data_IF_114343625679
#
_entry.id   IF_114343625679
#
_cell.length_a   1.000
_cell.length_b   1.000
_cell.length_c   1.000
_cell.angle_alpha   90.00
_cell.angle_beta   90.00
_cell.angle_gamma   90.00
#
_symmetry.space_group_name_H-M   'P 1'
#
loop_
_entity.id
_entity.type
_entity.pdbx_description
1 polymer ?
#
# COMPACT_ATOMS: atom_id res chain seq x y z
N UNK A 1 -5.45 17.69 -8.04
CA UNK A 1 -4.30 16.11 -7.49
C UNK A 1 -5.84 15.31 -8.70
N UNK A 2 -5.10 14.18 -9.16
CA UNK A 2 -6.14 13.03 -9.69
C UNK A 2 -6.76 12.04 -8.82
N UNK A 3 -7.72 11.62 -8.85
CA UNK A 3 -8.06 10.86 -8.22
C UNK A 3 -7.95 9.23 -7.87
N UNK A 4 -6.89 9.23 -8.59
CA UNK A 4 -6.23 7.76 -8.60
C UNK A 4 -4.83 7.96 -7.70
N UNK A 5 -4.34 9.43 -7.59
CA UNK A 5 -3.07 9.55 -6.50
C UNK A 5 -3.26 9.48 -5.04
N UNK A 6 -2.48 8.84 -4.82
CA UNK A 6 -2.64 8.50 -2.88
C UNK A 6 -2.46 9.70 -2.51
N UNK A 7 -2.82 9.78 -1.18
CA UNK A 7 -3.11 11.01 -0.50
C UNK A 7 -2.01 11.35 0.22
N UNK A 8 -1.45 12.45 1.33
CA UNK A 8 -0.49 12.87 1.88
C UNK A 8 -0.68 12.34 3.28
N UNK A 9 0.46 11.24 3.54
CA UNK A 9 0.00 10.22 4.41
C UNK A 9 -0.22 8.61 4.16
N UNK A 10 -0.57 8.80 3.13
CA UNK A 10 -0.98 7.37 2.67
C UNK A 10 0.20 6.45 2.42
N UNK A 11 0.09 4.93 2.27
CA UNK A 11 0.76 4.10 1.96
C UNK A 11 0.94 3.57 0.78
N UNK A 12 1.93 3.52 -0.32
CA UNK A 12 2.12 3.06 -1.85
C UNK A 12 3.08 1.88 -1.59
N UNK A 13 3.01 1.32 -2.55
CA UNK A 13 4.16 0.24 -2.97
C UNK A 13 4.54 0.54 -4.11
N UNK A 14 5.87 -0.34 -4.54
CA UNK A 14 6.44 -0.11 -5.67
C UNK A 14 5.86 -1.44 -6.43
N UNK A 15 5.95 -1.77 -7.94
CA UNK A 15 5.19 -3.01 -8.26
C UNK A 15 6.41 -2.93 -9.71
N UNK A 16 7.17 -2.34 -9.98
CA UNK A 16 8.04 -2.50 -11.06
C UNK A 16 9.88 -1.51 -9.90
N UNK A 17 10.73 -1.83 -11.37
CA UNK A 17 11.96 -1.32 -10.95
C UNK A 17 11.67 0.03 -11.25
N UNK A 18 12.24 0.68 -10.29
CA UNK A 18 12.71 2.49 -10.58
C UNK A 18 13.62 3.14 -8.95
N UNK A 19 14.03 3.90 -9.72
CA UNK A 19 15.25 4.94 -8.73
C UNK A 19 14.03 5.87 -8.06
N UNK A 20 14.67 6.28 -7.10
CA UNK A 20 14.41 7.06 -5.77
C UNK A 20 15.50 8.17 -6.19
N UNK A 21 15.17 9.03 -6.54
CA UNK A 21 15.84 10.79 -6.81
C UNK A 21 15.47 12.08 -5.81
N UNK A 22 16.89 12.69 -5.36
CA UNK A 22 17.08 13.75 -4.61
C UNK A 22 15.50 15.42 -4.95
N UNK A 23 15.39 15.23 -6.28
CA UNK A 23 14.37 15.98 -6.59
C UNK A 23 13.47 15.38 -7.79
N UNK A 24 12.64 16.21 -8.27
CA UNK A 24 11.29 15.97 -8.95
C UNK A 24 11.22 15.03 -10.22
N UNK A 25 12.59 16.62 -11.25
CA UNK A 25 13.12 16.66 -12.43
C UNK A 25 13.75 15.24 -12.11
N UNK A 26 13.70 14.33 -12.89
CA UNK A 26 14.26 12.74 -12.47
C UNK A 26 15.80 13.54 -13.60
N UNK A 27 17.03 13.11 -12.85
CA UNK A 27 18.33 12.77 -13.66
C UNK A 27 19.24 11.75 -13.12
N UNK A 28 19.88 11.13 -14.13
CA UNK A 28 20.93 10.67 -13.08
C UNK A 28 21.83 10.15 -12.21
N UNK A 29 22.18 11.77 -11.97
CA UNK A 29 23.37 12.01 -11.05
C UNK A 29 22.27 12.60 -9.82
N UNK A 30 21.77 12.49 -9.76
CA UNK A 30 20.87 12.18 -8.41
C UNK A 30 20.16 11.23 -7.92
N UNK A 31 20.40 10.34 -8.39
CA UNK A 31 19.54 8.90 -8.22
C UNK A 31 20.14 8.76 -6.82
N UNK A 32 19.58 8.13 -5.88
CA UNK A 32 19.95 8.21 -4.15
C UNK A 32 19.80 6.16 -3.57
N UNK A 33 18.64 5.68 -4.74
CA UNK A 33 18.55 4.28 -4.66
C UNK A 33 17.51 3.86 -5.78
N UNK A 34 18.04 2.59 -5.97
CA UNK A 34 17.38 1.81 -6.67
C UNK A 34 16.56 0.46 -6.21
N UNK A 35 15.42 0.53 -6.62
CA UNK A 35 14.11 -0.57 -5.73
C UNK A 35 14.12 -1.45 -7.49
N UNK A 36 14.83 -2.77 -6.98
CA UNK A 36 13.84 -3.56 -7.92
C UNK A 36 12.47 -4.45 -8.12
N UNK A 37 12.43 -4.83 -8.97
CA UNK A 37 10.67 -5.72 -9.11
C UNK A 37 11.08 -6.72 -8.06
N UNK A 38 10.09 -6.59 -7.16
CA UNK A 38 10.02 -7.74 -5.89
C UNK A 38 8.38 -8.43 -5.99
N UNK A 39 8.51 -9.23 -5.59
CA UNK A 39 6.72 -10.65 -5.66
C UNK A 39 5.88 -9.56 -4.41
N UNK A 40 5.15 -9.62 -4.36
CA UNK A 40 3.78 -8.61 -3.77
C UNK A 40 3.95 -8.60 -2.24
N UNK A 41 4.57 -9.70 -1.18
CA UNK A 41 5.00 -9.58 -0.33
C UNK A 41 6.04 -9.13 0.41
N UNK A 42 6.83 -9.26 -0.89
CA UNK A 42 8.27 -8.22 -0.76
C UNK A 42 8.32 -6.70 -1.12
N UNK A 43 7.25 -6.44 -1.45
CA UNK A 43 6.94 -4.87 -2.28
C UNK A 43 7.55 -3.69 -1.47
N UNK A 44 9.15 -3.00 -1.93
CA UNK A 44 9.10 -1.52 -0.83
C UNK A 44 7.65 -0.84 -0.68
N UNK A 45 7.67 -0.36 0.39
CA UNK A 45 6.69 0.21 0.76
C UNK A 45 6.95 1.75 1.06
N UNK A 46 6.40 2.65 0.77
CA UNK A 46 6.59 4.42 1.24
C UNK A 46 5.89 4.66 1.94
N UNK A 47 5.82 5.98 2.18
CA UNK A 47 4.86 6.49 2.94
C UNK A 47 4.80 7.99 2.00
N UNK A 48 3.54 8.23 1.44
CA UNK A 48 3.77 10.05 0.71
C UNK A 48 3.88 11.28 1.72
N UNK A 49 4.91 11.95 1.57
CA UNK A 49 5.23 13.16 2.48
C UNK A 49 4.36 14.35 1.86
N UNK A 50 4.58 14.48 0.35
CA UNK A 50 3.92 16.11 -0.55
C UNK A 50 4.10 14.72 -2.47
N UNK A 51 3.78 16.17 -2.89
CA UNK A 51 3.79 16.35 -4.12
C UNK A 51 4.76 16.94 -5.18
N UNK A 52 5.20 16.92 -6.11
CA UNK A 52 5.66 18.14 -6.72
C UNK A 52 5.84 17.71 -8.37
N UNK A 53 5.04 18.13 -9.44
CA UNK A 53 4.98 18.37 -10.81
C UNK A 53 6.27 18.31 -11.56
N UNK A 54 7.23 17.66 -12.39
CA UNK A 54 8.09 17.90 -13.07
C UNK A 54 8.11 18.94 -14.06
N UNK A 55 9.10 19.27 -14.81
CA UNK A 55 8.90 20.30 -15.81
C UNK A 55 8.48 20.20 -17.18
N UNK A 56 7.68 19.01 -17.53
CA UNK A 56 7.15 17.68 -18.00
C UNK A 56 5.66 18.18 -17.79
N UNK A 57 5.60 18.38 -16.67
CA UNK A 57 3.58 17.76 -16.28
C UNK A 57 3.65 16.67 -15.19
N UNK A 58 4.73 16.12 -15.48
CA UNK A 58 4.26 14.82 -14.72
C UNK A 58 3.99 14.79 -13.25
N UNK A 59 3.00 13.88 -12.50
CA UNK A 59 3.31 13.88 -11.17
C UNK A 59 4.07 13.40 -10.47
N UNK A 60 4.85 13.68 -9.34
CA UNK A 60 5.69 13.21 -8.51
C UNK A 60 5.74 13.03 -7.25
N UNK A 61 5.54 12.07 -6.65
CA UNK A 61 5.38 11.83 -4.95
C UNK A 61 6.73 11.92 -4.28
N UNK A 62 6.64 13.23 -3.25
CA UNK A 62 7.42 13.17 -2.57
C UNK A 62 7.50 12.00 -1.32
N UNK A 63 8.37 11.14 -0.92
CA UNK A 63 8.09 9.77 -0.16
C UNK A 63 9.30 9.90 0.73
N UNK A 64 8.90 8.57 2.11
CA UNK A 64 10.45 7.79 2.60
C UNK A 64 10.13 6.63 2.64
N UNK A 65 10.98 6.27 2.61
CA UNK A 65 10.76 4.25 2.52
C UNK A 65 10.17 3.97 3.96
N UNK A 66 9.27 3.06 4.56
CA UNK A 66 8.63 2.85 5.72
C UNK A 66 8.21 0.86 5.78
N UNK A 67 8.90 0.60 6.81
CA UNK A 67 9.28 -0.40 7.00
C UNK A 67 8.01 -1.81 8.17
N UNK A 68 6.83 -1.60 7.60
CA UNK A 68 5.57 -2.05 8.29
C UNK A 68 6.00 -3.07 9.36
N UNK A 69 7.15 -3.90 9.13
CA UNK A 69 7.48 -4.73 10.41
C UNK A 69 8.18 -4.61 11.57
N UNK A 70 8.64 -4.00 11.28
CA UNK A 70 9.48 -2.95 12.78
C UNK A 70 9.00 -1.73 12.93
N UNK A 71 7.69 -0.91 12.17
CA UNK A 71 7.33 0.16 12.24
C UNK A 71 8.06 1.65 11.75
N UNK A 72 9.19 1.54 11.30
CA UNK A 72 10.28 2.47 11.39
C UNK A 72 10.34 2.84 9.91
N UNK A 73 10.60 4.31 9.81
CA UNK A 73 11.02 4.61 8.27
C UNK A 73 12.24 4.15 7.96
N UNK A 74 13.16 4.02 6.61
CA UNK A 74 14.77 4.03 6.39
C UNK A 74 15.21 5.16 6.05
N UNK A 75 16.31 5.16 6.70
CA UNK A 75 17.28 6.03 6.32
C UNK A 75 17.64 6.58 5.57
N UNK A 76 17.59 7.69 5.22
CA UNK A 76 18.68 7.86 3.79
C UNK A 76 17.16 7.66 2.90
N UNK A 77 16.26 7.19 2.81
CA UNK A 77 15.12 7.43 1.84
C UNK A 77 14.11 8.04 1.47
N UNK A 78 14.56 9.64 2.11
CA UNK A 78 13.54 10.47 1.63
C UNK A 78 14.29 11.15 -0.32
N UNK A 79 12.90 11.31 -0.27
CA UNK A 79 13.36 12.16 -1.91
C UNK A 79 11.74 12.13 -3.03
N UNK A 80 11.91 11.58 -4.28
CA UNK A 80 11.53 11.51 -5.12
C UNK A 80 11.01 10.43 -5.72
N UNK A 81 9.78 9.78 -6.28
CA UNK A 81 9.92 8.81 -6.62
C UNK A 81 8.58 8.77 -7.94
N UNK A 82 8.14 8.31 -8.93
CA UNK A 82 7.50 8.33 -10.34
C UNK A 82 5.85 8.11 -9.16
N UNK A 83 4.92 8.94 -10.10
CA UNK A 83 3.38 8.48 -9.06
C UNK A 83 2.67 7.86 -10.70
N UNK A 84 3.70 7.20 -11.35
CA UNK A 84 2.93 6.84 -12.59
C UNK A 84 2.37 5.20 -12.36
N UNK A 85 0.74 5.01 -12.26
CA UNK A 85 0.41 3.66 -11.72
C UNK A 85 0.88 2.09 -12.00
N UNK A 86 1.62 2.19 -13.46
CA UNK A 86 2.17 1.11 -14.12
C UNK A 86 3.77 0.82 -13.12
N UNK A 87 4.43 1.98 -11.92
CA UNK A 87 5.04 1.30 -10.68
C UNK A 87 4.65 1.18 -9.20
N UNK A 88 3.69 2.42 -9.25
CA UNK A 88 3.43 2.32 -8.08
C UNK A 88 2.29 2.26 -7.83
N UNK A 89 1.70 1.90 -6.74
CA UNK A 89 -0.04 1.36 -6.50
C UNK A 89 -0.18 1.88 -4.94
N UNK A 90 -1.10 2.85 -4.46
CA UNK A 90 -2.02 2.24 -3.25
C UNK A 90 -1.97 1.01 -2.39
N UNK A 91 -1.37 0.98 -1.27
CA UNK A 91 -1.00 -0.07 -0.88
C UNK A 91 -2.61 -0.65 0.03
N UNK A 92 -3.43 0.10 -0.09
CA UNK A 92 -4.91 -0.26 0.19
C UNK A 92 -5.81 -0.31 -0.27
N UNK A 93 -6.76 -1.59 -0.75
CA UNK A 93 -7.74 -1.36 -1.64
C UNK A 93 -8.30 -0.11 -1.23
N UNK A 94 -9.10 0.07 -1.95
CA UNK A 94 -9.97 1.36 -2.07
C UNK A 94 -11.55 1.15 -2.57
N UNK A 95 -11.49 -0.18 -2.77
CA UNK A 95 -13.34 -0.65 -3.39
C UNK A 95 -13.50 -2.43 -3.23
N UNK A 96 -14.27 -2.78 -3.38
CA UNK A 96 -14.85 -4.38 -2.56
C UNK A 96 -14.80 -5.37 -4.03
N UNK A 97 -14.27 -6.36 -4.02
CA UNK A 97 -14.87 -7.28 -5.37
C UNK A 97 -15.41 -7.57 -5.66
N UNK A 98 -16.17 -7.55 -7.27
CA UNK A 98 -17.02 -7.56 -7.61
C UNK A 98 -17.87 -9.26 -7.18
N UNK A 99 -17.11 -10.31 -6.83
CA UNK A 99 -17.30 -11.48 -6.14
C UNK A 99 -17.46 -11.69 -4.76
N UNK A 100 -17.50 -10.33 -4.32
CA UNK A 100 -17.19 -9.82 -2.67
C UNK A 100 -16.62 -11.03 -2.13
N UNK A 101 -15.36 -11.56 -2.65
CA UNK A 101 -14.44 -12.94 -2.11
C UNK A 101 -12.81 -11.72 -2.47
N UNK A 102 -12.07 -12.40 -0.95
CA UNK A 102 -10.73 -12.30 -0.81
C UNK A 102 -9.60 -13.28 -0.59
N UNK A 103 -8.69 -13.73 -0.84
CA UNK A 103 -7.88 -14.86 -0.48
C UNK A 103 -6.84 -13.75 0.05
N UNK A 104 -6.46 -14.55 1.15
CA UNK A 104 -5.57 -14.35 2.34
C UNK A 104 -4.50 -14.96 1.34
N UNK A 105 -2.89 -13.49 1.45
CA UNK A 105 -1.82 -14.01 0.85
C UNK A 105 -0.31 -14.37 2.08
N UNK A 106 -0.93 -13.87 3.49
CA UNK A 106 0.21 -13.45 3.94
C UNK A 106 0.56 -14.72 4.26
N UNK A 107 2.18 -15.35 5.07
CA UNK A 107 2.73 -16.22 5.12
C UNK A 107 2.08 -17.01 6.90
N UNK A 108 1.84 -15.50 8.00
CA UNK A 108 1.64 -15.81 8.82
C UNK A 108 0.13 -15.74 9.34
N UNK A 109 -0.75 -15.52 7.96
CA UNK A 109 -2.24 -15.19 7.53
C UNK A 109 -2.65 -14.38 8.33
N UNK A 110 -4.19 -13.81 8.18
CA UNK A 110 -4.60 -12.40 8.19
C UNK A 110 -5.83 -12.56 9.58
N UNK A 111 -5.38 -11.69 10.53
CA UNK A 111 -6.29 -11.48 12.11
C UNK A 111 -7.51 -10.93 11.70
N UNK A 112 -8.51 -11.19 12.38
CA UNK A 112 -9.40 -10.77 11.97
C UNK A 112 -10.01 -10.03 13.43
N UNK A 113 -10.79 -9.00 13.40
CA UNK A 113 -11.09 -8.14 14.84
C UNK A 113 -12.67 -7.67 14.53
N UNK A 114 -13.50 -7.75 15.78
CA UNK A 114 -14.67 -6.94 16.10
C UNK A 114 -14.44 -5.51 15.51
N UNK A 115 -13.61 -5.01 15.74
CA UNK A 115 -14.28 -3.62 15.77
C UNK A 115 -12.68 -2.94 14.54
N UNK A 116 -13.07 -1.74 13.75
CA UNK A 116 -12.76 -1.00 12.64
C UNK A 116 -11.27 -0.94 12.67
N UNK A 117 -11.08 -0.33 13.95
CA UNK A 117 -9.50 0.16 14.43
C UNK A 117 -8.75 -1.36 14.50
N UNK A 118 -9.05 -2.67 13.99
CA UNK A 118 -7.90 -3.80 14.02
C UNK A 118 -8.26 -4.28 15.96
N UNK A 119 -9.28 -3.68 16.87
CA UNK A 119 -8.93 -4.48 18.27
C UNK A 119 -9.82 -5.19 18.03
N UNK A 120 -9.72 -5.91 19.57
CA UNK A 120 -11.15 -7.35 19.83
C UNK A 120 -10.77 -8.06 18.95
N UNK A 121 -9.11 -8.50 18.99
CA UNK A 121 -9.02 -10.06 17.85
C UNK A 121 -9.95 -11.10 18.09
N UNK A 122 -10.78 -11.22 17.02
CA UNK A 122 -11.76 -12.85 16.73
C UNK A 122 -11.13 -13.93 16.17
N UNK A 123 -10.82 -13.83 14.96
CA UNK A 123 -10.50 -15.72 14.39
C UNK A 123 -8.94 -15.00 13.55
N UNK A 124 -8.10 -16.07 13.60
CA UNK A 124 -6.84 -15.80 12.31
C UNK A 124 -7.30 -17.09 11.29
N UNK A 125 -7.29 -16.12 10.13
CA UNK A 125 -7.55 -17.10 8.66
C UNK A 125 -6.07 -17.26 8.22
N UNK A 126 -5.62 -18.42 8.04
CA UNK A 126 -4.38 -18.81 7.28
C UNK A 126 -4.39 -18.86 5.74
N UNK A 127 -3.30 -18.66 6.09
CA UNK A 127 -2.97 -18.58 3.91
C UNK A 127 -3.42 -19.43 2.70
N UNK A 128 -4.15 -18.81 2.05
CA UNK A 128 -4.81 -19.27 1.24
C UNK A 128 -6.45 -19.45 1.46
N UNK A 129 -6.73 -18.90 2.48
CA UNK A 129 -8.41 -19.09 3.41
C UNK A 129 -8.63 -18.04 2.28
N UNK A 130 -10.08 -18.19 1.80
CA UNK A 130 -10.82 -17.46 0.99
C UNK A 130 -11.96 -16.75 1.70
N UNK A 131 -12.22 -15.38 1.83
CA UNK A 131 -13.31 -14.67 2.76
C UNK A 131 -14.42 -14.14 1.73
N UNK A 132 -15.35 -14.25 2.82
CA UNK A 132 -16.63 -13.03 2.05
C UNK A 132 -16.52 -12.21 2.92
N UNK A 133 -16.41 -10.91 1.64
CA UNK A 133 -16.36 -9.48 2.17
C UNK A 133 -18.02 -8.83 2.36
N UNK A 134 -18.55 -8.03 2.99
CA UNK A 134 -19.97 -7.19 3.12
C UNK A 134 -19.39 -5.90 1.70
N UNK A 135 -18.83 -5.48 2.55
CA UNK A 135 -18.10 -3.61 2.09
C UNK A 135 -16.46 -3.52 2.73
N UNK A 136 -15.96 -2.63 2.15
CA UNK A 136 -14.52 -1.89 2.31
C UNK A 136 -15.22 -0.56 3.08
N UNK A 137 -14.07 -0.50 4.06
CA UNK A 137 -14.95 0.93 5.14
C UNK A 137 -12.61 1.33 5.54
N UNK A 138 -13.08 2.61 5.29
CA UNK A 138 -12.11 3.80 5.30
C UNK A 138 -11.60 3.80 6.67
N UNK A 139 -10.56 3.62 7.34
CA UNK A 139 -10.38 4.06 8.62
C UNK A 139 -8.90 4.94 8.84
N UNK A 140 -9.18 6.11 9.14
CA UNK A 140 -7.50 7.02 8.51
C UNK A 140 -7.21 7.17 7.60
N UNK A 141 -5.68 6.49 7.44
CA UNK A 141 -4.99 6.46 5.89
C UNK A 141 -4.60 5.10 5.37
N UNK A 142 -6.15 3.95 5.96
CA UNK A 142 -6.01 2.70 5.32
C UNK A 142 -7.71 2.22 5.38
N UNK A 143 -7.48 1.16 5.04
CA UNK A 143 -8.82 0.32 4.44
C UNK A 143 -9.12 -1.15 5.54
N UNK A 144 -10.01 -0.94 5.54
CA UNK A 144 -10.14 -2.59 6.20
C UNK A 144 -11.89 -2.98 5.25
N UNK A 145 -11.49 -4.17 5.06
CA UNK A 145 -12.66 -5.27 4.86
C UNK A 145 -13.61 -6.00 5.60
N UNK A 146 -14.68 -5.16 5.92
CA UNK A 146 -16.11 -5.88 6.64
C UNK A 146 -16.18 -7.25 6.24
N UNK A 147 -16.42 -8.38 6.81
CA UNK A 147 -16.83 -9.81 6.49
C UNK A 147 -17.78 -9.61 6.98
N UNK A 148 -18.68 -10.88 6.32
CA UNK A 148 -20.14 -11.14 6.14
C UNK A 148 -20.55 -11.62 7.57
N UNK A 149 -19.86 -11.92 8.44
CA UNK A 149 -19.88 -11.74 9.83
C UNK A 149 -19.73 -11.00 10.77
N UNK A 150 -19.75 -9.49 10.47
CA UNK A 150 -19.42 -8.17 10.93
C UNK A 150 -18.00 -8.02 11.35
N UNK A 151 -17.10 -8.97 11.39
CA UNK A 151 -15.68 -8.95 11.80
C UNK A 151 -14.94 -7.92 11.00
N UNK A 152 -13.61 -7.34 11.11
CA UNK A 152 -12.92 -6.46 9.74
C UNK A 152 -11.39 -7.40 9.94
N UNK A 153 -11.07 -7.05 8.07
CA UNK A 153 -9.76 -7.44 8.45
C UNK A 153 -8.98 -6.29 7.73
N UNK A 154 -7.90 -6.00 7.60
CA UNK A 154 -6.80 -5.18 6.92
C UNK A 154 -7.16 -5.35 5.44
N UNK A 155 -8.02 -4.22 4.34
CA UNK A 155 -7.74 -3.98 3.45
C UNK A 155 -6.29 -3.33 2.46
N UNK A 156 -5.28 -4.24 3.41
CA UNK A 156 -4.01 -3.67 2.45
C UNK A 156 -3.68 -5.44 1.27
N UNK A 157 -2.95 -4.68 0.46
CA UNK A 157 -2.66 -5.51 -0.92
C UNK A 157 -1.63 -6.38 -0.50
N UNK A 158 -0.93 -6.07 0.47
CA UNK A 158 0.08 -6.88 0.99
C UNK A 158 -0.07 -8.34 1.38
N UNK A 159 -1.23 -8.35 2.38
CA UNK A 159 -1.99 -9.12 3.05
C UNK A 159 -3.19 -10.08 2.21
N UNK A 160 -3.71 -9.46 1.67
CA UNK A 160 -4.63 -9.81 0.72
C UNK A 160 -4.61 -9.72 -0.61
N UNK A 161 -5.53 -10.14 -1.98
CA UNK A 161 -6.43 -10.00 -3.09
C UNK A 161 -7.60 -10.31 -3.31
N UNK A 162 -7.82 -9.89 -4.36
CA UNK A 162 -9.28 -9.58 -4.88
C UNK A 162 -9.35 -11.60 -5.45
N UNK A 163 -10.38 -12.46 -5.18
CA UNK A 163 -10.24 -13.51 -5.99
C UNK A 163 -11.04 -13.35 -7.36
#
# INVERSE_FOLDING_TARGET
MPNWAAVKGQSIYGIKGFYLYKHANFNKNQRVKYYAKTSRVNRPQFIVKGYKTDDNGNLRYKVQQYNPSNGKYVAGTKGYITANEKYVVRAYYTTTPKNKKIKVLSKNGVKSYKNIELTGKAKLYKKGSTLKVKSIKKYKLATRYQLTNGNYVTGSKKFIIWK
#
